data_IF_327114585116
#
_entry.id   IF_327114585116
#
_cell.length_a   1.000
_cell.length_b   1.000
_cell.length_c   1.000
_cell.angle_alpha   90.00
_cell.angle_beta   90.00
_cell.angle_gamma   90.00
#
_symmetry.space_group_name_H-M   'P 1'
#
loop_
_entity.id
_entity.type
_entity.pdbx_description
1 polymer ?
#
# COMPACT_ATOMS: atom_id res chain seq x y z
N UNK A 1 45.91 16.28 16.82
CA UNK A 1 45.30 16.43 15.82
C UNK A 1 43.66 17.61 16.72
N UNK A 2 44.09 18.95 16.40
CA UNK A 2 43.18 20.30 16.23
C UNK A 2 41.65 20.05 15.79
N UNK A 3 40.68 18.64 16.06
CA UNK A 3 39.44 19.37 14.83
C UNK A 3 38.70 20.51 15.66
N UNK A 4 38.68 21.48 14.69
CA UNK A 4 37.93 22.42 14.81
C UNK A 4 36.53 21.63 14.39
N UNK A 5 35.77 22.47 15.93
CA UNK A 5 34.51 22.09 16.74
C UNK A 5 34.06 20.62 16.83
N UNK A 6 34.35 20.01 17.78
CA UNK A 6 33.98 18.98 18.82
C UNK A 6 32.35 19.58 19.16
N UNK A 7 31.30 19.79 18.57
CA UNK A 7 30.39 19.83 19.29
C UNK A 7 30.37 18.68 20.38
N UNK A 8 29.74 18.71 21.27
CA UNK A 8 29.77 17.92 22.09
C UNK A 8 29.04 16.59 21.87
N UNK A 9 29.49 15.80 20.66
CA UNK A 9 28.67 14.64 20.19
C UNK A 9 29.26 13.40 20.74
N UNK A 10 28.55 12.71 21.67
CA UNK A 10 28.13 11.36 21.78
C UNK A 10 28.95 10.12 21.19
N UNK A 11 28.51 10.10 20.46
CA UNK A 11 29.49 9.41 18.64
C UNK A 11 30.89 9.46 18.79
N UNK A 12 31.32 10.57 18.37
CA UNK A 12 32.56 10.99 19.20
C UNK A 12 33.63 10.43 20.04
N UNK A 13 32.56 10.37 20.93
CA UNK A 13 33.36 9.70 22.41
C UNK A 13 33.28 8.51 22.29
N UNK A 14 32.93 7.46 22.03
CA UNK A 14 32.45 6.18 21.63
C UNK A 14 33.61 5.61 20.63
N UNK A 15 33.95 6.40 19.71
CA UNK A 15 34.81 6.09 18.62
C UNK A 15 36.06 6.24 19.44
N UNK A 16 36.27 7.62 20.20
CA UNK A 16 37.67 7.98 20.54
C UNK A 16 37.87 6.57 21.40
N UNK A 17 36.70 6.07 22.41
CA UNK A 17 36.66 4.59 23.15
C UNK A 17 37.35 3.35 22.07
N UNK A 18 36.38 2.95 21.58
CA UNK A 18 36.63 2.41 20.40
C UNK A 18 38.33 1.97 20.14
N UNK A 19 38.54 3.41 19.61
CA UNK A 19 40.26 3.44 18.96
C UNK A 19 40.90 3.49 19.88
N UNK A 20 41.02 3.41 21.65
CA UNK A 20 41.66 3.07 22.70
C UNK A 20 41.68 1.82 23.08
N UNK A 21 40.22 1.32 22.60
CA UNK A 21 40.47 -0.41 22.77
C UNK A 21 41.21 -1.48 21.71
N UNK A 22 41.40 -0.61 20.35
CA UNK A 22 42.08 -1.39 19.20
C UNK A 22 43.44 -0.71 19.38
N UNK A 23 43.70 -0.07 20.06
CA UNK A 23 45.31 0.68 20.11
C UNK A 23 45.89 0.22 21.69
N UNK A 24 45.47 -0.27 22.39
CA UNK A 24 46.63 -0.78 23.89
C UNK A 24 47.61 0.12 24.12
N UNK A 25 48.34 0.44 23.21
CA UNK A 25 50.33 0.35 23.52
C UNK A 25 49.79 1.93 23.31
N UNK A 26 49.34 2.36 22.53
CA UNK A 26 49.04 3.80 22.74
C UNK A 26 48.56 5.20 23.96
N UNK A 27 48.98 5.82 24.55
CA UNK A 27 48.37 6.94 25.48
C UNK A 27 47.56 7.59 24.63
N UNK A 28 46.73 7.76 24.45
CA UNK A 28 45.44 8.73 24.55
C UNK A 28 45.39 9.70 25.14
N UNK A 29 45.31 10.90 25.00
CA UNK A 29 44.60 12.01 26.02
C UNK A 29 43.87 12.47 25.53
N UNK A 30 42.74 12.72 25.86
CA UNK A 30 41.32 13.53 25.16
C UNK A 30 40.91 14.82 26.31
N UNK A 31 40.82 15.84 25.78
CA UNK A 31 40.27 16.87 26.53
C UNK A 31 39.12 17.77 26.35
N UNK A 32 38.11 17.35 27.00
CA UNK A 32 37.15 17.86 27.06
C UNK A 32 36.71 19.52 27.45
N UNK A 33 36.56 20.30 26.46
CA UNK A 33 35.94 21.64 26.78
C UNK A 33 34.72 21.67 26.95
N UNK A 34 34.28 22.26 27.62
CA UNK A 34 32.59 22.70 27.84
C UNK A 34 32.60 24.39 28.70
N UNK A 35 32.17 24.99 28.17
CA UNK A 35 31.16 26.81 28.52
C UNK A 35 30.35 26.40 29.83
N UNK A 36 30.76 26.50 30.86
CA UNK A 36 30.25 26.96 32.19
C UNK A 36 28.59 27.31 31.87
N UNK A 37 27.41 26.69 32.44
CA UNK A 37 26.53 27.21 32.07
C UNK A 37 25.76 27.22 30.63
N UNK A 38 25.79 26.36 29.91
CA UNK A 38 25.93 26.18 28.69
C UNK A 38 24.74 25.11 27.77
N UNK A 39 23.81 24.90 26.74
CA UNK A 39 23.41 24.92 26.61
C UNK A 39 23.84 23.22 26.08
N UNK A 40 25.08 23.11 25.69
CA UNK A 40 25.88 22.30 25.03
C UNK A 40 26.01 21.04 25.96
N UNK A 41 26.68 21.59 27.62
CA UNK A 41 26.53 20.40 28.65
C UNK A 41 25.33 20.21 28.74
N UNK A 42 24.10 20.43 28.75
CA UNK A 42 22.98 20.04 29.40
C UNK A 42 22.66 18.81 28.02
N UNK A 43 22.54 18.84 26.81
CA UNK A 43 22.78 17.95 26.03
C UNK A 43 23.54 17.05 25.59
N UNK A 44 24.79 16.78 26.35
CA UNK A 44 25.63 16.29 26.41
C UNK A 44 25.16 15.26 27.48
N UNK A 45 24.78 15.96 28.90
CA UNK A 45 24.29 14.95 30.00
C UNK A 45 23.28 14.50 29.65
N UNK A 46 22.37 15.23 28.91
CA UNK A 46 20.95 14.20 28.72
C UNK A 46 21.17 13.15 27.36
N UNK A 47 22.07 13.41 26.64
CA UNK A 47 22.71 12.15 25.79
C UNK A 47 22.90 11.02 26.20
N UNK A 48 24.21 11.09 27.14
CA UNK A 48 24.84 10.08 28.32
C UNK A 48 23.56 9.56 29.09
N UNK A 49 22.36 10.69 29.80
CA UNK A 49 21.53 9.86 30.58
C UNK A 49 20.49 8.88 30.03
N UNK A 50 20.11 9.43 28.55
CA UNK A 50 19.66 8.60 27.81
C UNK A 50 19.75 7.30 27.39
N UNK A 51 21.36 7.09 26.99
CA UNK A 51 22.29 6.26 26.37
C UNK A 51 22.13 4.86 28.04
N UNK A 52 22.56 5.58 29.35
CA UNK A 52 22.43 5.04 30.41
C UNK A 52 20.95 4.25 30.54
N UNK A 53 20.05 5.21 30.42
CA UNK A 53 18.42 4.58 30.76
C UNK A 53 18.35 3.42 29.65
N UNK A 54 18.47 3.97 28.39
CA UNK A 54 18.43 2.76 27.61
C UNK A 54 18.96 1.55 27.23
N UNK A 55 20.43 1.34 28.11
CA UNK A 55 20.71 0.34 28.65
C UNK A 55 20.50 -0.67 29.74
N UNK A 56 19.88 0.24 31.11
CA UNK A 56 19.02 -0.39 31.72
C UNK A 56 18.09 -1.13 31.62
N UNK A 57 17.01 -0.26 30.61
CA UNK A 57 15.65 -0.74 29.91
C UNK A 57 15.94 -2.04 29.37
N UNK A 58 17.18 -2.27 28.22
CA UNK A 58 17.47 -3.24 27.52
C UNK A 58 17.94 -4.32 28.96
N UNK A 59 18.70 -4.35 29.77
CA UNK A 59 19.16 -5.18 30.79
C UNK A 59 17.94 -5.94 31.51
N UNK A 60 16.85 -5.12 31.79
CA UNK A 60 15.81 -4.97 32.46
C UNK A 60 14.60 -6.08 31.57
N UNK A 61 14.64 -5.71 30.33
CA UNK A 61 13.47 -6.87 29.51
C UNK A 61 14.32 -7.55 29.09
N UNK A 62 15.56 -7.93 29.32
CA UNK A 62 16.08 -8.72 28.87
C UNK A 62 16.03 -9.80 30.03
N UNK A 63 16.31 -9.87 31.43
CA UNK A 63 16.10 -10.77 32.30
C UNK A 63 14.57 -10.66 32.56
N UNK A 64 13.64 -10.05 32.07
CA UNK A 64 12.63 -10.56 32.39
C UNK A 64 11.71 -11.75 31.05
N UNK A 65 12.97 -11.42 30.07
CA UNK A 65 12.40 -12.28 28.71
C UNK A 65 12.25 -13.81 29.05
N UNK A 66 11.18 -14.26 29.66
CA UNK A 66 10.88 -15.91 29.02
C UNK A 66 11.24 -16.57 27.66
N UNK A 67 12.18 -16.76 27.61
CA UNK A 67 11.94 -17.54 26.21
C UNK A 67 11.23 -18.76 26.19
N UNK A 68 10.27 -18.99 25.21
CA UNK A 68 9.99 -20.40 25.46
C UNK A 68 10.41 -21.26 24.96
N UNK A 69 11.51 -22.53 25.75
CA UNK A 69 11.86 -23.22 25.34
C UNK A 69 10.41 -24.34 25.06
N UNK A 70 10.72 -24.79 23.92
CA UNK A 70 9.77 -25.40 23.32
C UNK A 70 10.22 -27.34 23.64
N UNK A 71 9.55 -28.62 24.03
CA UNK A 71 10.26 -29.53 24.65
C UNK A 71 11.34 -30.19 23.88
N UNK A 72 11.92 -29.48 22.79
CA UNK A 72 12.69 -30.18 22.13
C UNK A 72 13.76 -29.65 22.25
N UNK A 73 14.38 -28.23 23.11
CA UNK A 73 15.65 -27.95 23.15
C UNK A 73 16.35 -26.73 22.06
N UNK A 74 15.32 -26.37 21.07
CA UNK A 74 15.85 -25.55 19.93
C UNK A 74 15.50 -24.26 20.13
N UNK A 75 16.67 -23.54 20.36
CA UNK A 75 16.50 -22.20 20.27
C UNK A 75 15.27 -21.41 18.97
N UNK A 76 13.98 -21.18 18.89
CA UNK A 76 13.87 -19.94 17.92
C UNK A 76 15.02 -18.68 17.67
N UNK A 77 15.84 -19.19 16.80
CA UNK A 77 16.14 -17.52 16.00
C UNK A 77 15.08 -16.91 14.90
N UNK A 78 15.33 -16.04 14.88
CA UNK A 78 14.29 -15.58 13.27
C UNK A 78 14.61 -16.29 12.48
N UNK A 79 14.53 -17.05 11.75
CA UNK A 79 14.49 -17.32 9.99
C UNK A 79 14.05 -18.64 9.86
N UNK A 80 13.67 -18.67 8.74
CA UNK A 80 13.78 -20.11 7.71
C UNK A 80 12.63 -21.50 8.11
N UNK A 81 11.35 -20.96 7.58
CA UNK A 81 10.02 -21.88 7.24
C UNK A 81 10.53 -22.16 6.29
N UNK A 82 11.17 -22.72 5.73
CA UNK A 82 11.72 -23.16 4.24
C UNK A 82 12.30 -24.53 4.65
N UNK A 83 11.73 -25.90 4.82
CA UNK A 83 12.46 -26.86 5.33
C UNK A 83 11.04 -28.13 5.75
N UNK A 84 10.83 -28.90 4.74
CA UNK A 84 9.84 -29.69 4.57
C UNK A 84 10.08 -31.05 5.36
N UNK A 85 9.19 -30.90 7.12
CA UNK A 85 9.25 -32.47 7.53
C UNK A 85 8.02 -33.12 7.79
N UNK A 86 7.97 -34.19 7.52
CA UNK A 86 6.79 -35.42 7.10
C UNK A 86 5.90 -35.77 7.97
N UNK A 87 4.30 -36.37 7.14
CA UNK A 87 4.07 -37.11 7.81
C UNK A 87 3.83 -37.52 9.26
N UNK A 88 2.70 -37.13 10.29
CA UNK A 88 2.26 -37.51 11.22
C UNK A 88 1.17 -37.85 10.63
N UNK A 89 0.64 -39.40 10.23
CA UNK A 89 -0.24 -40.31 10.14
C UNK A 89 -1.17 -40.61 11.40
N UNK A 90 -2.00 -40.22 11.54
CA UNK A 90 -3.12 -40.89 12.11
C UNK A 90 -3.65 -41.82 11.31
N UNK A 91 -3.45 -43.41 11.78
CA UNK A 91 -4.63 -44.08 10.99
C UNK A 91 -6.31 -43.77 11.26
N UNK A 92 -7.29 -43.65 10.50
CA UNK A 92 -8.22 -44.50 10.36
C UNK A 92 -8.93 -44.93 9.05
N UNK A 93 -9.18 -46.38 9.28
CA UNK A 93 -9.36 -47.57 8.62
C UNK A 93 -10.68 -46.85 7.43
N UNK A 94 -10.44 -47.27 5.93
CA UNK A 94 -10.93 -47.49 4.70
C UNK A 94 -12.85 -47.21 4.20
N UNK A 95 -12.71 -46.71 3.18
CA UNK A 95 -13.72 -46.71 2.44
C UNK A 95 -13.18 -46.54 0.60
N UNK A 96 -13.02 -47.25 0.02
CA UNK A 96 -12.59 -47.07 -1.71
C UNK A 96 -14.03 -46.07 -2.35
N UNK A 97 -13.62 -44.53 -2.51
CA UNK A 97 -14.17 -44.47 -3.87
C UNK A 97 -13.54 -43.64 -3.99
N UNK A 98 -13.43 -43.45 -5.43
CA UNK A 98 -12.04 -42.39 -6.59
C UNK A 98 -12.60 -41.21 -6.74
N UNK A 99 -12.20 -40.25 -5.48
CA UNK A 99 -12.01 -38.60 -5.73
C UNK A 99 -10.82 -38.22 -6.69
N UNK A 100 -11.13 -37.67 -7.31
CA UNK A 100 -10.28 -36.85 -8.65
C UNK A 100 -9.70 -35.98 -7.56
N UNK A 101 -8.29 -36.00 -6.99
CA UNK A 101 -7.60 -34.69 -6.53
C UNK A 101 -7.75 -33.97 -7.30
N UNK A 102 -8.76 -32.65 -7.08
CA UNK A 102 -8.77 -31.37 -7.29
C UNK A 102 -7.60 -30.74 -6.78
N UNK A 103 -6.41 -30.75 -7.39
CA UNK A 103 -5.80 -29.63 -6.90
C UNK A 103 -6.22 -28.47 -6.48
N UNK A 104 -5.86 -28.16 -5.56
CA UNK A 104 -6.51 -26.69 -4.80
C UNK A 104 -5.86 -25.93 -5.05
N UNK A 105 -6.43 -25.07 -5.97
CA UNK A 105 -5.87 -23.57 -6.12
C UNK A 105 -5.91 -23.19 -5.35
N UNK A 106 -4.53 -22.71 -5.68
CA UNK A 106 -3.20 -22.07 -4.80
C UNK A 106 -4.02 -20.63 -4.64
N UNK A 107 -4.67 -20.12 -3.80
CA UNK A 107 -5.58 -18.47 -3.75
C UNK A 107 -4.75 -17.22 -3.76
N UNK A 108 -4.77 -16.58 -4.75
CA UNK A 108 -3.62 -14.76 -5.39
C UNK A 108 -4.05 -13.76 -5.39
N UNK A 109 -3.57 -13.07 -4.58
CA UNK A 109 -3.68 -11.25 -4.67
C UNK A 109 -2.38 -10.82 -5.57
N UNK A 110 -2.79 -10.10 -6.97
CA UNK A 110 -1.90 -9.51 -7.30
C UNK A 110 -2.10 -7.92 -6.49
N UNK A 111 -0.97 -7.17 -6.11
CA UNK A 111 -0.93 -5.85 -5.23
C UNK A 111 0.20 -5.17 -6.03
N UNK A 112 -0.28 -3.97 -6.04
CA UNK A 112 0.39 -3.20 -6.83
C UNK A 112 1.74 -2.46 -6.24
N UNK A 113 2.81 -3.04 -6.21
CA UNK A 113 4.55 -2.50 -5.82
C UNK A 113 4.49 -0.87 -4.34
N UNK A 114 3.51 0.17 -5.44
CA UNK A 114 3.18 0.88 -4.55
C UNK A 114 2.79 0.65 -2.92
N UNK A 115 1.79 -0.02 -2.73
CA UNK A 115 0.69 -0.82 -2.22
C UNK A 115 1.60 -1.76 -0.69
N UNK A 116 2.62 -2.43 -1.40
CA UNK A 116 3.45 -3.59 -1.03
C UNK A 116 4.04 -2.97 0.56
N UNK A 117 4.27 -2.04 0.39
CA UNK A 117 4.80 -1.26 1.39
C UNK A 117 3.54 -1.14 2.77
N UNK A 118 2.97 -1.03 2.75
CA UNK A 118 2.02 -1.32 3.59
C UNK A 118 1.81 -2.42 4.28
N UNK A 119 0.94 -2.62 5.59
CA UNK A 119 1.00 -3.92 6.71
C UNK A 119 0.01 -4.72 6.06
N UNK A 120 -1.00 -4.63 5.17
CA UNK A 120 -2.21 -5.58 4.42
C UNK A 120 -1.44 -7.02 3.41
N UNK A 121 -0.46 -6.42 3.21
CA UNK A 121 0.34 -7.59 2.28
C UNK A 121 0.57 -8.94 3.05
N UNK A 122 1.18 -8.26 4.19
CA UNK A 122 2.09 -9.09 4.89
C UNK A 122 0.67 -10.03 5.82
N UNK A 123 -0.42 -9.29 6.08
CA UNK A 123 -1.14 -10.00 6.16
C UNK A 123 -2.26 -11.09 5.82
N UNK A 124 -2.23 -10.60 4.54
CA UNK A 124 -2.77 -11.36 3.26
C UNK A 124 -1.78 -12.96 3.84
N UNK A 125 -0.74 -12.98 3.31
CA UNK A 125 0.03 -14.02 3.27
C UNK A 125 0.13 -14.93 4.42
N UNK A 126 -0.06 -14.26 5.68
CA UNK A 126 0.37 -14.87 6.71
C UNK A 126 -1.35 -15.66 7.13
N UNK A 127 -2.18 -15.00 6.36
CA UNK A 127 -3.86 -15.89 5.86
C UNK A 127 -4.30 -16.88 5.18
N UNK A 128 -2.67 -16.95 3.99
CA UNK A 128 -2.44 -18.45 3.24
C UNK A 128 -2.73 -18.33 2.02
N UNK A 129 -2.73 -16.62 1.62
CA UNK A 129 -3.15 -15.87 0.36
C UNK A 129 -1.64 -15.74 -0.23
N UNK A 130 -0.97 -16.34 -1.37
CA UNK A 130 -0.16 -16.29 -2.41
C UNK A 130 -0.24 -14.80 -3.10
N UNK A 131 0.95 -13.49 -1.93
CA UNK A 131 0.87 -12.02 -2.95
C UNK A 131 2.03 -12.28 -3.86
N UNK A 132 1.22 -11.51 -4.59
CA UNK A 132 2.03 -11.11 -6.28
C UNK A 132 2.53 -9.62 -6.25
N UNK A 133 3.42 -9.04 -5.86
CA UNK A 133 3.92 -7.62 -6.72
C UNK A 133 4.14 -7.25 -8.15
N UNK A 134 3.14 -6.40 -8.31
CA UNK A 134 3.27 -6.18 -9.66
C UNK A 134 3.47 -4.62 -9.59
N UNK A 135 3.64 -3.91 -10.77
CA UNK A 135 3.11 -2.36 -10.76
C UNK A 135 2.12 -2.33 -11.72
N UNK A 136 0.97 -1.87 -11.34
CA UNK A 136 -0.44 -2.01 -11.76
C UNK A 136 -0.80 -0.16 -11.85
N UNK A 137 -1.51 0.02 -12.94
CA UNK A 137 -1.72 1.46 -13.44
C UNK A 137 -2.75 1.61 -12.54
N UNK A 138 -3.68 1.01 -12.75
CA UNK A 138 -5.31 0.94 -11.95
C UNK A 138 -5.61 -0.32 -10.85
N UNK A 139 -5.79 0.87 -9.75
CA UNK A 139 -6.36 -0.05 -8.44
C UNK A 139 -4.90 -0.42 -8.07
N UNK A 140 -5.30 -1.34 -6.19
CA UNK A 140 -4.14 -1.49 -5.65
C UNK A 140 -3.56 -2.40 -5.84
N UNK A 141 -5.09 -3.51 -5.47
CA UNK A 141 -5.55 -4.45 -5.35
C UNK A 141 -6.19 -5.67 -6.47
N UNK A 142 -5.81 -6.48 -7.35
CA UNK A 142 -6.51 -7.66 -8.39
C UNK A 142 -7.09 -8.49 -7.38
N UNK A 143 -7.98 -8.83 -6.84
CA UNK A 143 -8.35 -9.70 -5.94
C UNK A 143 -9.15 -11.18 -7.38
N UNK A 144 -9.52 -11.04 -8.59
CA UNK A 144 -9.64 -11.70 -9.49
C UNK A 144 -10.00 -10.83 -10.96
N UNK A 145 -10.11 -11.49 -12.50
CA UNK A 145 -9.87 -10.63 -13.07
C UNK A 145 -10.97 -9.69 -13.65
N UNK A 146 -12.07 -10.25 -12.48
CA UNK A 146 -13.28 -8.99 -12.67
C UNK A 146 -13.22 -8.15 -11.77
N UNK A 147 -12.64 -8.15 -10.43
CA UNK A 147 -12.26 -7.36 -9.36
C UNK A 147 -11.28 -6.74 -8.67
N UNK A 148 -11.56 -5.39 -8.68
CA UNK A 148 -10.29 -4.87 -8.40
C UNK A 148 -10.40 -3.54 -7.27
N UNK A 149 -9.42 -3.49 -6.08
CA UNK A 149 -9.46 -2.72 -5.05
C UNK A 149 -8.74 -1.52 -5.26
N UNK A 150 -8.95 -0.59 -4.98
CA UNK A 150 -8.94 0.54 -4.35
C UNK A 150 -8.36 1.12 -2.61
N UNK A 151 -7.60 0.94 -2.16
CA UNK A 151 -7.42 1.03 -0.79
C UNK A 151 -7.19 2.51 -0.60
N UNK A 152 -8.31 3.04 1.04
CA UNK A 152 -7.99 4.40 1.04
C UNK A 152 -8.18 4.23 2.71
N UNK A 153 -7.42 4.88 2.99
CA UNK A 153 -7.30 5.34 4.69
C UNK A 153 -7.74 6.62 4.73
N UNK A 154 -8.61 7.08 5.86
CA UNK A 154 -10.14 8.09 5.80
C UNK A 154 -8.94 9.35 5.46
N UNK A 155 -7.47 9.55 6.01
CA UNK A 155 -7.14 10.85 5.71
C UNK A 155 -6.63 11.02 4.34
N UNK A 156 -6.52 10.15 3.55
CA UNK A 156 -6.12 9.98 2.08
C UNK A 156 -7.78 10.24 1.42
N UNK A 157 -8.31 9.49 1.99
CA UNK A 157 -10.05 10.12 1.36
C UNK A 157 -9.98 10.99 1.42
N UNK A 158 -10.02 12.06 2.18
CA UNK A 158 -10.24 13.50 2.33
C UNK A 158 -9.48 14.13 1.47
N UNK A 159 -8.39 13.96 1.50
CA UNK A 159 -7.30 14.66 0.94
C UNK A 159 -7.35 14.33 -0.72
N UNK A 160 -7.95 12.85 -1.03
CA UNK A 160 -8.13 12.82 -2.85
C UNK A 160 -9.70 13.13 -3.08
N UNK A 161 -10.53 13.87 -1.83
CA UNK A 161 -12.03 14.15 -2.30
C UNK A 161 -11.23 15.69 -2.57
N UNK A 162 -10.72 16.60 -1.97
CA UNK A 162 -10.41 17.71 -1.73
C UNK A 162 -9.67 18.17 -2.92
N UNK A 163 -8.87 17.26 -3.37
CA UNK A 163 -7.99 17.03 -4.92
C UNK A 163 -8.54 17.05 -6.32
N UNK A 164 -9.67 16.34 -6.02
CA UNK A 164 -10.70 15.52 -6.88
C UNK A 164 -9.87 14.44 -7.43
N UNK A 165 -8.95 14.10 -6.94
CA UNK A 165 -7.92 12.96 -7.68
C UNK A 165 -8.98 11.44 -7.29
N UNK A 166 -9.75 11.48 -6.38
CA UNK A 166 -10.64 10.27 -6.14
C UNK A 166 -11.37 10.09 -7.22
N UNK A 167 -11.95 11.00 -8.03
CA UNK A 167 -12.78 10.93 -9.26
C UNK A 167 -12.56 10.04 -10.36
N UNK A 168 -11.41 10.94 -10.37
CA UNK A 168 -10.34 10.07 -11.46
C UNK A 168 -9.39 8.61 -11.44
N UNK A 169 -9.64 8.51 -10.38
CA UNK A 169 -9.36 6.43 -9.71
C UNK A 169 -10.48 5.86 -9.72
N UNK A 170 -11.58 6.31 -9.83
CA UNK A 170 -12.74 5.31 -9.70
C UNK A 170 -13.39 5.31 -11.49
N UNK A 171 -13.34 6.76 -12.18
CA UNK A 171 -13.50 6.17 -13.48
C UNK A 171 -12.36 5.48 -14.04
N UNK A 172 -11.37 5.86 -14.07
CA UNK A 172 -10.11 4.23 -14.74
C UNK A 172 -10.41 3.11 -14.25
N UNK A 173 -11.19 2.70 -12.54
CA UNK A 173 -11.43 1.44 -12.40
C UNK A 173 -12.73 1.15 -12.79
N UNK A 174 -13.60 1.90 -12.92
CA UNK A 174 -15.14 1.42 -13.75
C UNK A 174 -14.70 1.40 -15.54
N UNK A 175 -13.81 2.01 -15.94
CA UNK A 175 -13.22 1.52 -17.26
C UNK A 175 -12.80 0.15 -17.52
N UNK A 176 -11.93 -0.03 -16.61
CA UNK A 176 -11.15 -1.04 -16.72
C UNK A 176 -11.74 -2.65 -16.07
N UNK A 177 -12.13 -2.46 -14.97
CA UNK A 177 -13.12 -3.80 -14.08
C UNK A 177 -14.39 -3.73 -14.37
N UNK A 178 -14.73 -5.18 -13.76
CA UNK A 178 -16.24 -5.34 -13.81
C UNK A 178 -16.99 -4.89 -12.61
N UNK A 179 -16.14 -4.95 -11.41
CA UNK A 179 -16.46 -4.67 -9.58
C UNK A 179 -15.44 -4.14 -9.48
N UNK A 180 -15.36 -2.73 -9.70
CA UNK A 180 -13.96 -1.77 -9.11
C UNK A 180 -14.83 -1.36 -7.47
N UNK A 181 -14.25 -1.98 -6.35
CA UNK A 181 -14.47 -1.56 -5.51
C UNK A 181 -13.41 -0.41 -4.86
N UNK A 182 -13.79 0.47 -3.75
CA UNK A 182 -13.37 1.77 -2.55
C UNK A 182 -13.62 0.80 -1.74
N UNK A 183 -11.70 0.68 -0.88
CA UNK A 183 -12.04 0.38 0.54
C UNK A 183 -11.94 1.12 1.21
N UNK A 184 -12.62 1.34 1.95
CA UNK A 184 -11.96 2.60 3.39
C UNK A 184 -12.28 1.96 4.31
N UNK A 185 -10.14 2.31 4.69
CA UNK A 185 -9.80 1.45 6.09
C UNK A 185 -9.90 2.60 7.34
N UNK A 186 -10.34 2.35 7.99
CA UNK A 186 -10.29 2.98 9.45
C UNK A 186 -8.92 2.67 10.30
N UNK A 187 -8.42 3.26 10.92
CA UNK A 187 -7.39 3.22 12.54
C UNK A 187 -8.22 2.70 13.60
N UNK A 188 -7.74 1.54 13.90
CA UNK A 188 -8.72 0.88 15.45
C UNK A 188 -8.87 1.85 16.74
N UNK A 189 -7.44 2.90 16.04
CA UNK A 189 -7.37 4.30 17.24
C UNK A 189 -8.68 5.23 17.28
N UNK A 190 -9.24 5.52 16.23
CA UNK A 190 -9.93 6.42 16.06
C UNK A 190 -12.03 5.95 16.16
N UNK A 191 -12.57 6.73 16.55
CA UNK A 191 -13.91 6.57 16.26
C UNK A 191 -14.29 5.92 14.65
N UNK A 192 -15.53 4.71 14.66
CA UNK A 192 -15.64 4.48 13.55
C UNK A 192 -16.43 5.47 12.51
N UNK A 193 -16.60 6.56 12.72
CA UNK A 193 -17.12 7.85 11.90
C UNK A 193 -16.57 8.48 11.35
N UNK A 194 -16.87 9.79 10.34
CA UNK A 194 -15.80 10.53 9.32
C UNK A 194 -15.91 11.72 9.93
N UNK A 195 -16.89 12.26 10.69
CA UNK A 195 -17.32 13.36 11.91
C UNK A 195 -18.02 12.70 12.84
N UNK A 196 -16.87 14.05 13.93
CA UNK A 196 -17.93 13.85 15.12
C UNK A 196 -19.36 14.45 15.04
N UNK A 197 -20.32 13.28 15.78
CA UNK A 197 -22.13 13.38 15.69
C UNK A 197 -22.23 15.16 15.85
N UNK A 198 -21.45 15.79 16.58
CA UNK A 198 -22.03 17.38 16.80
C UNK A 198 -21.84 18.05 15.50
N UNK A 199 -21.34 17.61 14.89
CA UNK A 199 -21.24 18.74 12.94
C UNK A 199 -22.20 18.30 11.97
N UNK A 200 -22.88 17.13 12.25
CA UNK A 200 -23.99 16.58 11.25
C UNK A 200 -25.20 17.95 12.05
N UNK A 201 -25.03 18.86 10.91
CA UNK A 201 -25.69 19.96 11.06
C UNK A 201 -27.45 19.21 9.76
N UNK A 202 -28.76 19.87 10.44
CA UNK A 202 -29.48 19.59 10.09
C UNK A 202 -29.62 19.74 8.55
N UNK A 203 -28.85 20.15 7.57
CA UNK A 203 -28.66 20.85 6.38
C UNK A 203 -27.78 19.86 5.43
N UNK A 204 -27.90 19.31 4.30
CA UNK A 204 -26.76 18.74 3.51
C UNK A 204 -25.81 19.79 3.01
N UNK A 205 -24.67 19.55 3.80
CA UNK A 205 -23.22 20.59 3.61
C UNK A 205 -22.94 19.89 2.27
N UNK A 206 -22.81 20.43 0.89
CA UNK A 206 -21.72 19.85 -0.33
C UNK A 206 -20.01 20.02 0.57
N UNK A 207 -19.63 20.30 1.31
CA UNK A 207 -18.50 20.00 2.17
C UNK A 207 -18.25 18.75 2.81
N UNK A 208 -19.49 18.23 3.22
CA UNK A 208 -19.23 16.78 3.56
C UNK A 208 -18.83 15.80 3.06
N UNK A 209 -17.91 15.26 3.50
CA UNK A 209 -17.40 13.76 2.89
C UNK A 209 -18.69 13.13 2.47
N UNK A 210 -20.02 12.73 3.06
CA UNK A 210 -20.94 11.68 3.26
C UNK A 210 -21.95 12.12 1.75
N UNK A 211 -21.80 13.58 1.75
CA UNK A 211 -22.16 13.95 0.47
C UNK A 211 -21.53 14.02 -0.70
N UNK A 212 -20.19 13.86 -0.41
CA UNK A 212 -19.32 13.59 -1.51
C UNK A 212 -19.00 12.36 -1.75
N UNK A 213 -19.16 11.29 -1.22
CA UNK A 213 -19.48 9.97 -1.03
C UNK A 213 -20.79 9.40 -1.84
N UNK A 214 -21.85 9.99 -1.58
CA UNK A 214 -23.05 9.95 -2.20
C UNK A 214 -23.16 10.22 -3.44
N UNK A 215 -22.87 11.53 -3.68
CA UNK A 215 -22.51 11.69 -5.43
C UNK A 215 -21.71 10.91 -6.09
N UNK A 216 -20.59 10.62 -5.53
CA UNK A 216 -19.56 9.66 -5.78
C UNK A 216 -20.17 8.33 -6.38
N UNK A 217 -21.25 7.86 -5.48
CA UNK A 217 -22.10 6.34 -6.09
C UNK A 217 -22.99 6.98 -7.00
N UNK A 218 -23.97 7.93 -6.82
CA UNK A 218 -24.48 7.83 -7.45
C UNK A 218 -24.03 8.37 -8.96
N UNK A 219 -22.58 8.92 -9.83
CA UNK A 219 -21.87 9.10 -10.37
C UNK A 219 -21.67 7.70 -11.28
N UNK A 220 -21.26 7.27 -10.09
CA UNK A 220 -20.21 5.54 -10.79
C UNK A 220 -21.63 4.08 -10.18
N UNK A 221 -22.66 4.15 -10.73
CA UNK A 221 -23.49 2.88 -10.31
C UNK A 221 -22.76 1.63 -10.21
N UNK A 222 -21.61 1.53 -10.45
CA UNK A 222 -21.23 0.19 -10.62
C UNK A 222 -19.80 -0.06 -9.58
N UNK A 223 -19.48 0.86 -8.99
CA UNK A 223 -18.97 1.21 -7.64
C UNK A 223 -19.53 0.96 -6.55
N UNK A 224 -18.58 0.01 -5.83
CA UNK A 224 -18.68 -0.60 -4.34
C UNK A 224 -17.88 -0.31 -3.20
N UNK A 225 -18.61 0.23 -2.60
CA UNK A 225 -17.85 0.82 -1.39
C UNK A 225 -18.18 -0.40 -0.16
N UNK A 226 -16.88 -0.50 0.21
CA UNK A 226 -16.64 -1.12 1.58
C UNK A 226 -15.92 -0.77 2.82
N UNK A 227 -15.85 -1.10 3.57
CA UNK A 227 -15.75 -0.64 4.99
C UNK A 227 -14.97 -1.25 6.09
N UNK A 228 -13.86 -1.08 6.33
CA UNK A 228 -12.98 -2.19 7.10
C UNK A 228 -12.71 -0.88 8.43
N UNK A 229 -12.19 -2.00 9.54
CA UNK A 229 -11.93 -1.17 10.87
C UNK A 229 -10.38 -1.55 11.14
N UNK A 230 -10.22 -2.73 10.70
CA UNK A 230 -8.97 -3.50 10.65
C UNK A 230 -7.90 -4.03 9.25
N UNK A 231 -6.64 -3.62 9.45
CA UNK A 231 -6.02 -4.70 7.95
C UNK A 231 -6.82 -6.10 8.24
N UNK A 232 -6.96 -6.67 9.22
CA UNK A 232 -7.26 -8.23 9.69
C UNK A 232 -8.51 -8.52 8.87
N UNK A 233 -9.49 -7.89 9.16
CA UNK A 233 -10.82 -7.67 9.16
C UNK A 233 -10.73 -7.56 7.45
N UNK A 234 -10.11 -6.58 6.75
CA UNK A 234 -9.89 -6.62 5.53
C UNK A 234 -9.41 -7.37 4.70
N UNK A 235 -8.62 -8.54 5.09
CA UNK A 235 -7.89 -10.00 4.62
C UNK A 235 -9.34 -10.64 4.52
N UNK A 236 -10.38 -10.67 5.81
CA UNK A 236 -11.33 -12.01 5.69
C UNK A 236 -12.26 -11.82 5.12
N UNK A 237 -12.43 -9.69 4.63
CA UNK A 237 -13.23 -9.84 3.10
C UNK A 237 -13.03 -10.04 1.97
N UNK A 238 -11.68 -10.17 2.17
CA UNK A 238 -10.90 -10.39 0.70
C UNK A 238 -10.97 -11.89 0.34
N UNK A 239 -10.94 -12.74 1.35
CA UNK A 239 -10.99 -14.27 0.97
C UNK A 239 -12.25 -14.41 0.97
N UNK A 240 -13.59 -13.63 1.23
CA UNK A 240 -14.76 -14.02 1.19
C UNK A 240 -15.16 -13.23 -0.04
N UNK A 241 -14.52 -12.22 -0.61
CA UNK A 241 -14.65 -11.88 -1.47
C UNK A 241 -14.18 -13.14 -2.71
N UNK A 242 -13.24 -13.49 -2.65
CA UNK A 242 -12.35 -14.57 -3.68
C UNK A 242 -12.84 -16.32 -3.69
N UNK A 243 -13.73 -16.18 -2.56
CA UNK A 243 -14.24 -17.42 -2.02
C UNK A 243 -15.06 -18.26 -3.35
N UNK A 244 -15.58 -17.42 -4.50
CA UNK A 244 -16.31 -17.79 -5.70
C UNK A 244 -15.88 -17.32 -6.66
N UNK A 245 -14.86 -17.01 -7.01
CA UNK A 245 -14.09 -16.04 -8.20
C UNK A 245 -12.63 -16.62 -8.90
N UNK A 246 -12.50 -16.25 -10.03
CA UNK A 246 -11.16 -16.95 -10.56
C UNK A 246 -9.95 -16.20 -10.19
N UNK A 247 -8.98 -17.18 -10.17
CA UNK A 247 -7.97 -16.19 -9.84
C UNK A 247 -7.13 -15.43 -11.14
N UNK A 248 -6.94 -14.08 -10.26
CA UNK A 248 -6.26 -13.00 -11.40
C UNK A 248 -4.86 -14.12 -12.15
N UNK A 249 -4.63 -13.33 -13.51
CA UNK A 249 -3.33 -13.55 -14.22
C UNK A 249 -2.84 -11.87 -14.21
N UNK A 250 -1.37 -11.94 -13.92
CA UNK A 250 -0.15 -11.04 -13.59
C UNK A 250 -0.02 -10.60 -15.07
N UNK A 251 0.31 -10.94 -16.12
CA UNK A 251 -0.12 -10.65 -17.61
C UNK A 251 -1.19 -9.91 -17.93
N UNK A 252 -2.36 -10.23 -17.79
CA UNK A 252 -3.57 -9.50 -17.99
C UNK A 252 -3.45 -8.41 -17.10
N UNK A 253 -3.27 -8.52 -16.21
CA UNK A 253 -3.52 -7.09 -15.21
C UNK A 253 -1.97 -6.00 -15.33
N UNK A 254 -1.26 -6.41 -15.80
CA UNK A 254 0.02 -5.62 -16.12
C UNK A 254 -0.78 -4.18 -17.27
N UNK A 255 -1.41 -5.38 -18.12
CA UNK A 255 -2.06 -4.63 -19.19
C UNK A 255 -3.28 -4.06 -19.72
N UNK A 256 -3.70 -4.00 -17.98
CA UNK A 256 -4.90 -3.09 -17.41
C UNK A 256 -4.84 -1.38 -17.76
N UNK A 257 -5.36 -0.89 -18.65
CA UNK A 257 -4.97 0.48 -18.61
C UNK A 257 -3.95 1.12 -19.28
N UNK A 258 -2.81 0.10 -19.82
CA UNK A 258 -2.08 0.59 -20.55
C UNK A 258 -2.78 1.02 -22.29
N UNK A 259 -2.39 2.01 -22.41
CA UNK A 259 -2.76 2.60 -24.22
C UNK A 259 -2.26 0.98 -24.85
N UNK A 260 -2.77 0.12 -25.51
CA UNK A 260 -2.37 0.04 -26.54
C UNK A 260 -1.80 0.56 -27.52
N UNK A 261 -0.67 0.02 -28.18
CA UNK A 261 0.07 0.63 -29.40
C UNK A 261 -0.95 0.43 -30.72
N UNK A 262 -1.67 -0.60 -30.85
CA UNK A 262 -2.99 -1.46 -31.72
C UNK A 262 -4.04 -1.63 -30.69
N UNK A 263 -4.93 -0.89 -30.82
CA UNK A 263 -5.97 -0.54 -30.24
C UNK A 263 -7.11 -1.71 -30.14
N UNK A 264 -6.85 -2.52 -29.63
CA UNK A 264 -7.56 -3.72 -29.98
C UNK A 264 -7.71 -5.19 -28.75
N UNK A 265 -8.48 -4.25 -27.83
CA UNK A 265 -8.75 -5.22 -26.35
C UNK A 265 -9.76 -6.37 -27.30
N UNK A 266 -9.14 -7.81 -27.84
CA UNK A 266 -10.33 -9.11 -28.21
C UNK A 266 -11.04 -8.84 -26.84
N UNK A 267 -11.91 -8.92 -26.42
CA UNK A 267 -12.97 -9.09 -25.89
C UNK A 267 -14.04 -8.01 -24.99
N UNK A 268 -13.88 -7.01 -25.01
CA UNK A 268 -14.49 -5.83 -23.99
C UNK A 268 -15.24 -5.41 -25.13
N UNK A 269 -16.55 -5.94 -25.12
CA UNK A 269 -17.56 -4.99 -25.98
C UNK A 269 -18.16 -3.81 -25.27
N UNK A 270 -17.02 -3.29 -24.13
CA UNK A 270 -18.31 -1.90 -22.92
C UNK A 270 -17.37 -1.18 -23.02
N UNK A 271 -15.65 -1.27 -23.01
CA UNK A 271 -15.43 0.15 -23.86
C UNK A 271 -15.34 0.58 -24.03
N UNK A 272 -15.81 2.08 -24.70
CA UNK A 272 -15.38 2.62 -25.48
C UNK A 272 -14.29 2.16 -26.30
N UNK A 273 -13.89 1.73 -27.31
CA UNK A 273 -12.31 1.75 -27.93
C UNK A 273 -11.72 2.49 -28.69
N UNK A 274 -11.78 4.04 -27.91
CA UNK A 274 -11.05 5.17 -27.93
C UNK A 274 -9.73 5.36 -27.16
N UNK A 275 -8.88 5.25 -28.18
CA UNK A 275 -7.22 5.45 -27.10
C UNK A 275 -7.58 6.67 -26.30
N UNK A 276 -7.66 6.39 -24.82
CA UNK A 276 -8.07 6.82 -23.97
C UNK A 276 -6.85 8.37 -23.62
N UNK A 277 -5.77 8.07 -23.96
CA UNK A 277 -4.71 8.84 -23.97
C UNK A 277 -4.88 10.15 -25.15
N UNK A 278 -5.07 9.39 -26.42
CA UNK A 278 -5.26 10.41 -26.81
C UNK A 278 -6.69 11.73 -26.85
N UNK A 279 -7.69 11.11 -26.24
CA UNK A 279 -9.28 11.98 -25.67
C UNK A 279 -8.21 12.85 -24.66
N UNK A 280 -7.69 11.80 -23.80
CA UNK A 280 -6.82 13.26 -22.64
C UNK A 280 -6.58 14.34 -22.98
N UNK A 281 -5.64 13.97 -24.36
CA UNK A 281 -4.52 15.12 -24.95
C UNK A 281 -5.39 16.17 -25.37
N UNK A 282 -6.61 15.45 -26.55
CA UNK A 282 -7.44 16.35 -27.09
C UNK A 282 -7.84 17.30 -25.95
N UNK A 283 -8.98 16.89 -24.62
CA UNK A 283 -9.09 17.53 -23.70
C UNK A 283 -8.13 18.48 -22.82
N UNK A 284 -7.08 18.27 -23.15
CA UNK A 284 -5.96 19.26 -22.55
C UNK A 284 -5.93 20.73 -23.51
N UNK A 285 -6.32 19.98 -24.80
CA UNK A 285 -6.23 21.39 -25.82
C UNK A 285 -7.09 22.97 -25.86
N UNK A 286 -6.08 23.54 -25.70
CA UNK A 286 -7.39 25.14 -25.61
C UNK A 286 -8.16 24.99 -26.61
N UNK A 287 -9.77 25.38 -25.78
CA UNK A 287 -10.70 26.14 -26.78
C UNK A 287 -11.58 24.27 -27.46
N UNK A 288 -10.74 23.26 -26.53
CA UNK A 288 -11.44 21.99 -27.11
C UNK A 288 -12.31 21.39 -25.68
N UNK A 289 -13.94 21.79 -25.73
CA UNK A 289 -14.71 21.49 -24.88
C UNK A 289 -15.49 19.64 -25.17
N UNK A 290 -16.00 18.96 -24.28
CA UNK A 290 -16.70 18.35 -24.02
C UNK A 290 -17.40 17.98 -25.19
N UNK A 291 -18.25 18.45 -25.83
CA UNK A 291 -18.66 18.63 -27.22
C UNK A 291 -18.04 18.45 -28.28
N UNK A 292 -17.00 18.77 -28.14
CA UNK A 292 -16.04 19.36 -29.53
C UNK A 292 -14.90 17.88 -29.69
N UNK A 293 -14.71 17.57 -28.69
CA UNK A 293 -13.56 16.88 -28.97
C UNK A 293 -14.07 15.40 -29.98
N UNK A 294 -15.66 14.90 -29.46
CA UNK A 294 -15.92 13.80 -30.57
C UNK A 294 -15.90 13.92 -31.93
N UNK A 295 -16.11 15.44 -32.16
CA UNK A 295 -16.07 15.43 -33.91
C UNK A 295 -14.89 15.91 -33.98
N UNK A 296 -14.09 15.80 -32.98
CA UNK A 296 -12.77 16.42 -33.65
C UNK A 296 -12.28 14.98 -33.90
N UNK A 297 -12.48 14.17 -33.11
CA UNK A 297 -11.97 12.46 -33.32
C UNK A 297 -12.51 11.69 -34.34
N UNK A 298 -13.83 12.14 -34.73
CA UNK A 298 -14.08 11.92 -35.69
C UNK A 298 -13.75 11.97 -37.11
N UNK A 299 -13.06 13.45 -36.89
CA UNK A 299 -12.52 14.11 -38.00
C UNK A 299 -11.17 13.65 -38.51
N UNK A 300 -10.32 13.39 -37.42
CA UNK A 300 -9.03 12.71 -37.44
C UNK A 300 -8.57 11.70 -37.28
N UNK A 301 -7.59 10.55 -38.37
CA UNK A 301 -7.35 9.04 -37.69
C UNK A 301 -6.23 9.17 -37.21
N UNK A 302 -5.55 10.14 -37.22
CA UNK A 302 -4.32 10.15 -35.49
C UNK A 302 -3.98 11.87 -35.31
N UNK A 303 -3.71 11.56 -35.05
CA UNK A 303 -3.05 13.20 -33.80
C UNK A 303 -2.31 13.72 -34.92
N UNK A 304 -1.35 13.50 -35.16
CA UNK A 304 -0.65 13.94 -36.43
C UNK A 304 -1.18 15.14 -37.37
N UNK A 305 -2.29 14.11 -38.16
CA UNK A 305 -3.08 14.97 -39.13
C UNK A 305 -4.02 15.90 -38.70
N UNK A 306 -4.70 16.15 -37.04
CA UNK A 306 -5.06 17.50 -36.53
C UNK A 306 -3.98 18.48 -36.75
N UNK A 307 -2.69 18.58 -36.69
CA UNK A 307 -1.66 19.22 -37.03
C UNK A 307 -1.40 19.43 -38.20
N UNK A 308 -1.91 19.20 -39.50
CA UNK A 308 -2.26 19.30 -40.59
C UNK A 308 -3.34 19.90 -41.58
N UNK A 309 -4.75 19.66 -40.54
CA UNK A 309 -5.94 20.14 -40.75
C UNK A 309 -6.00 21.99 -40.92
N UNK A 310 -6.61 22.32 -41.75
CA UNK A 310 -6.44 23.38 -42.26
C UNK A 310 -8.21 23.60 -41.21
N UNK A 311 -7.75 25.42 -40.36
CA UNK A 311 -8.56 26.06 -39.64
C UNK A 311 -10.08 26.25 -40.02
N UNK A 312 -10.43 26.02 -41.09
CA UNK A 312 -11.54 26.32 -41.88
C UNK A 312 -11.88 25.05 -41.85
N UNK A 313 -12.97 24.55 -40.89
CA UNK A 313 -14.02 23.40 -40.97
C UNK A 313 -15.02 23.69 -39.53
#
# INVERSE_FOLDING_TARGET
>A
MLCERPSSDITFMREMEVYKAENPSLKVKVYLLFYGNSTEIQKFDASIQRENAAFESLIRQKSLMMIPVDQDGRCIGPTTLFGPNPAISLDLPTKKLGCKMTMEKEIRVIVDMREFMSSLPNVLHQKGMKVVPVTLDVGDYVLSPLVCVERKSISDLFQSFASGRLYHQMETMVCCYMIPILLIEFSQDKSFSFQPSNDLGDDISPTSIISKLSLLVLHFPRLRLVWSRSVHTTAEIFVSLKSNQDEPNEAKAIRVGVPFEDGIIENDVRAENYNIAAIEFFRRLPGVTDSIYRSLMDGCKNLAELAILPVER
#
